data_IF_570186088532
#
_entry.id   IF_570186088532
#
_cell.length_a   1.000
_cell.length_b   1.000
_cell.length_c   1.000
_cell.angle_alpha   90.00
_cell.angle_beta   90.00
_cell.angle_gamma   90.00
#
_symmetry.space_group_name_H-M   'P 1'
#
loop_
_entity.id
_entity.type
_entity.pdbx_description
1 polymer ?
#
# COMPACT_ATOMS: atom_id res chain seq x y z
N UNK A 1 10.85 28.69 10.38
CA UNK A 1 10.39 27.29 9.50
C UNK A 1 11.44 26.52 9.01
N UNK A 2 11.41 24.89 9.39
CA UNK A 2 12.24 24.60 8.36
C UNK A 2 11.92 24.03 6.77
N UNK A 3 12.62 25.28 5.98
CA UNK A 3 11.97 25.32 4.34
C UNK A 3 12.81 23.64 4.00
N UNK A 4 12.39 22.71 4.27
CA UNK A 4 12.77 21.65 3.45
C UNK A 4 11.41 21.87 2.26
N UNK A 5 11.84 21.58 1.25
CA UNK A 5 10.69 21.14 -0.16
C UNK A 5 10.07 20.19 -0.02
N UNK A 6 8.58 20.34 0.02
CA UNK A 6 7.97 19.36 -0.73
C UNK A 6 8.74 17.98 -1.29
N UNK A 7 8.45 17.34 -0.98
CA UNK A 7 9.63 16.30 -1.47
C UNK A 7 8.99 16.48 -3.51
N UNK A 8 10.04 16.89 -4.12
CA UNK A 8 9.16 16.94 -5.87
C UNK A 8 9.10 15.53 -6.31
N UNK A 9 8.06 15.27 -6.80
CA UNK A 9 7.96 14.28 -7.30
C UNK A 9 8.63 13.46 -8.43
N UNK A 10 9.30 14.71 -9.37
CA UNK A 10 9.31 14.85 -10.68
C UNK A 10 10.68 14.08 -11.16
N UNK A 11 11.80 13.48 -10.15
CA UNK A 11 12.81 13.22 -10.50
C UNK A 11 12.72 12.19 -9.28
N UNK A 12 12.82 10.86 -9.73
CA UNK A 12 13.43 9.54 -8.98
C UNK A 12 14.65 10.02 -7.49
N UNK A 13 14.53 11.19 -7.41
CA UNK A 13 15.92 11.42 -6.66
C UNK A 13 15.43 10.77 -5.35
N UNK A 14 15.61 9.67 -4.77
CA UNK A 14 15.78 9.25 -3.53
C UNK A 14 15.77 7.65 -3.93
N UNK A 15 15.55 7.09 -4.48
CA UNK A 15 15.48 5.32 -5.09
C UNK A 15 16.91 5.31 -5.94
N UNK A 16 17.82 4.54 -5.55
CA UNK A 16 19.09 4.42 -5.92
C UNK A 16 18.46 3.68 -6.97
N UNK A 17 19.61 3.09 -8.15
CA UNK A 17 19.10 1.97 -9.01
C UNK A 17 19.11 0.46 -8.64
N UNK A 18 20.05 0.42 -7.38
CA UNK A 18 19.51 -0.83 -7.07
C UNK A 18 18.24 -1.43 -6.03
N UNK A 19 17.62 -0.33 -5.73
CA UNK A 19 16.37 -0.22 -5.20
C UNK A 19 15.11 -0.34 -5.97
N UNK A 20 15.56 0.33 -7.49
CA UNK A 20 14.48 0.04 -8.60
C UNK A 20 14.32 -1.62 -9.15
N UNK A 21 15.40 -2.08 -8.88
CA UNK A 21 15.98 -3.22 -9.66
C UNK A 21 14.64 -4.30 -8.63
N UNK A 22 13.91 -4.53 -9.24
CA UNK A 22 12.82 -6.44 -9.48
C UNK A 22 13.78 -7.50 -8.57
N UNK A 23 13.36 -7.61 -7.20
CA UNK A 23 14.32 -9.07 -7.09
C UNK A 23 13.16 -10.22 -6.68
N UNK A 24 13.68 -11.10 -6.20
CA UNK A 24 12.63 -12.40 -6.38
C UNK A 24 12.01 -12.45 -5.00
N UNK A 25 12.73 -11.58 -3.71
CA UNK A 25 12.03 -11.36 -2.51
C UNK A 25 10.93 -10.49 -2.95
N UNK A 26 10.64 -9.79 -3.92
CA UNK A 26 9.91 -8.97 -4.24
C UNK A 26 8.38 -9.54 -4.66
N UNK A 27 8.89 -10.64 -5.89
CA UNK A 27 7.96 -11.48 -6.39
C UNK A 27 7.25 -12.21 -5.40
N UNK A 28 7.82 -12.69 -4.38
CA UNK A 28 6.99 -13.56 -3.13
C UNK A 28 6.31 -12.82 -2.36
N UNK A 29 6.92 -11.34 -2.07
CA UNK A 29 5.93 -10.32 -1.46
C UNK A 29 4.92 -9.86 -1.78
N UNK A 30 4.65 -9.81 -3.52
CA UNK A 30 3.71 -9.65 -4.56
C UNK A 30 2.75 -10.77 -4.48
N UNK A 31 3.12 -12.02 -4.20
CA UNK A 31 2.79 -13.48 -4.57
C UNK A 31 1.42 -13.74 -3.74
N UNK A 32 2.55 -13.22 -2.23
CA UNK A 32 1.61 -13.52 -0.76
C UNK A 32 0.99 -12.53 -0.77
N UNK A 33 1.04 -11.15 -1.08
CA UNK A 33 0.14 -10.05 -1.29
C UNK A 33 -1.61 -10.41 -1.75
N UNK A 34 -1.21 -10.94 -3.08
CA UNK A 34 -2.24 -11.29 -4.20
C UNK A 34 -2.79 -12.38 -3.72
N UNK A 35 -2.03 -13.62 -2.49
CA UNK A 35 -3.23 -14.97 -2.35
C UNK A 35 -3.46 -14.61 -1.06
N UNK A 36 -3.20 -13.55 -0.44
CA UNK A 36 -3.49 -13.40 1.33
C UNK A 36 -4.65 -12.50 1.46
N UNK A 37 -5.63 -12.32 -0.45
CA UNK A 37 -6.85 -11.44 0.13
C UNK A 37 -7.96 -12.61 0.55
N UNK A 38 -8.99 -11.73 1.02
CA UNK A 38 -10.12 -12.42 1.78
C UNK A 38 -10.22 -13.90 0.73
N UNK A 39 -10.62 -14.72 0.98
CA UNK A 39 -10.97 -15.97 0.44
C UNK A 39 -12.09 -15.59 -0.25
N UNK A 40 -13.13 -15.12 0.02
CA UNK A 40 -14.59 -14.30 -0.47
C UNK A 40 -14.10 -12.89 -0.71
N UNK A 41 -14.70 -12.10 -1.86
CA UNK A 41 -14.87 -10.60 -1.87
C UNK A 41 -15.73 -10.35 -0.81
N UNK A 42 -15.24 -9.60 -0.16
CA UNK A 42 -16.18 -8.52 1.35
C UNK A 42 -17.26 -8.07 0.64
N UNK A 43 -18.53 -8.01 1.10
CA UNK A 43 -19.63 -7.33 0.67
C UNK A 43 -19.75 -6.12 0.86
N UNK A 44 -20.72 -5.57 0.02
CA UNK A 44 -20.76 -3.98 0.30
C UNK A 44 -21.89 -3.64 1.97
N UNK A 45 -22.25 -4.77 2.15
CA UNK A 45 -23.15 -4.86 3.82
C UNK A 45 -22.04 -5.24 4.77
N UNK A 46 -21.08 -6.15 4.62
CA UNK A 46 -19.80 -5.92 5.74
C UNK A 46 -19.28 -5.28 5.56
N UNK A 47 -18.78 -4.49 4.81
CA UNK A 47 -17.83 -3.00 4.72
C UNK A 47 -18.87 -2.14 5.34
N UNK A 48 -20.15 -1.72 5.25
CA UNK A 48 -20.97 -0.84 5.88
C UNK A 48 -21.17 -1.48 7.30
N UNK A 49 -21.24 -2.26 7.33
CA UNK A 49 -21.79 -2.54 9.17
C UNK A 49 -20.04 -2.35 9.92
N UNK A 50 -19.29 -2.58 9.32
CA UNK A 50 -17.38 -2.42 10.05
C UNK A 50 -17.40 -1.54 10.14
N UNK A 51 -17.84 -0.32 9.21
CA UNK A 51 -17.27 1.42 9.19
C UNK A 51 -18.27 1.68 9.66
N UNK A 52 -19.25 1.76 9.95
CA UNK A 52 -20.70 1.94 10.63
C UNK A 52 -20.27 1.85 11.81
N UNK A 53 -19.74 1.01 12.64
CA UNK A 53 -18.86 0.48 13.83
C UNK A 53 -17.81 1.70 14.32
N UNK A 54 -17.06 1.85 13.21
CA UNK A 54 -15.46 2.72 13.71
C UNK A 54 -16.24 4.10 13.89
N UNK A 55 -17.36 4.71 13.37
CA UNK A 55 -17.77 5.93 13.09
C UNK A 55 -18.44 6.64 14.30
N UNK A 56 -18.92 5.67 15.32
CA UNK A 56 -20.07 5.84 16.12
C UNK A 56 -19.71 5.37 17.93
N UNK A 57 -17.93 4.77 17.36
CA UNK A 57 -17.18 4.34 18.75
C UNK A 57 -15.90 6.35 18.80
#
# INVERSE_FOLDING_TARGET
MPEKPLRDWTDAEGWSEDQLRWTPEDTKIMERSLNSGPHRATTYEEIVSKVGLLVKG
#
